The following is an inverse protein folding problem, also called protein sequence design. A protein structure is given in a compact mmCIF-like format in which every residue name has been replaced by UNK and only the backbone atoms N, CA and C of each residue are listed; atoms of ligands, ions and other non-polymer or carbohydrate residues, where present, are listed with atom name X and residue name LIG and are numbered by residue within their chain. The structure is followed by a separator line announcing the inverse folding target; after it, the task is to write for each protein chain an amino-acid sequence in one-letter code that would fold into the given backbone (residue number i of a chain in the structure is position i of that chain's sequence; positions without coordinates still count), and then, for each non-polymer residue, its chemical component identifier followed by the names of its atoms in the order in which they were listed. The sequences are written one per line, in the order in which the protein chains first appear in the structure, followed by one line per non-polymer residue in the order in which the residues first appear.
data_IF_519568228741
#
_entry.id   IF_519568228741
#
_cell.length_a   1.000
_cell.length_b   1.000
_cell.length_c   1.000
_cell.angle_alpha   90.00
_cell.angle_beta   90.00
_cell.angle_gamma   90.00
#
_symmetry.space_group_name_H-M   'P 1'
#
loop_
_entity.id
_entity.type
_entity.pdbx_description
1 polymer ?
#
# COMPACT_ATOMS: atom_id res chain seq x y z
N UNK A 1 -23.42 -5.17 -0.11
CA UNK A 1 -22.57 -6.24 0.72
C UNK A 1 -21.28 -5.58 1.52
N UNK A 2 -20.47 -4.85 0.96
CA UNK A 2 -19.15 -4.25 1.65
C UNK A 2 -19.95 -2.87 2.87
N UNK A 3 -20.74 -2.08 2.43
CA UNK A 3 -21.37 -0.96 3.31
C UNK A 3 -21.98 -2.02 4.75
N UNK A 4 -22.56 -2.68 4.09
CA UNK A 4 -22.99 -3.27 5.34
C UNK A 4 -22.01 -3.92 6.41
N UNK A 5 -20.97 -4.70 5.83
CA UNK A 5 -19.60 -5.27 6.30
C UNK A 5 -18.74 -4.21 7.10
N UNK A 6 -18.96 -2.93 6.64
CA UNK A 6 -18.24 -2.00 7.47
C UNK A 6 -18.77 -1.34 8.57
N UNK A 7 -20.47 -1.10 8.50
CA UNK A 7 -21.16 -0.25 9.24
C UNK A 7 -21.08 -1.40 10.77
N UNK A 8 -20.91 -2.64 10.29
CA UNK A 8 -21.05 -4.01 11.20
C UNK A 8 -19.91 -4.02 11.99
N UNK A 9 -18.48 -4.05 11.47
CA UNK A 9 -17.92 -4.43 11.94
C UNK A 9 -16.03 -3.52 12.34
N UNK A 10 -16.45 -2.06 11.54
CA UNK A 10 -15.73 -0.80 11.83
C UNK A 10 -16.40 0.15 12.58
N UNK A 11 -15.76 0.36 14.04
CA UNK A 11 -16.68 1.31 15.39
C UNK A 11 -16.75 2.62 14.34
N UNK A 12 -16.11 3.35 14.44
CA UNK A 12 -15.93 4.53 13.35
C UNK A 12 -16.40 5.15 12.02
N UNK A 13 -16.82 3.98 11.37
CA UNK A 13 -17.43 3.95 10.16
C UNK A 13 -19.07 3.66 10.47
N UNK A 14 -19.52 2.66 11.47
CA UNK A 14 -20.50 2.87 12.07
C UNK A 14 -21.10 4.23 12.71
N UNK A 15 -20.55 4.87 13.74
CA UNK A 15 -20.49 6.16 14.47
C UNK A 15 -20.98 7.32 13.03
N UNK A 16 -20.14 7.50 12.10
CA UNK A 16 -20.06 8.18 11.02
C UNK A 16 -21.81 7.77 10.43
N UNK A 17 -21.95 6.61 9.92
CA UNK A 17 -23.09 6.48 9.07
C UNK A 17 -24.92 6.52 9.68
N UNK A 18 -23.69 6.11 11.55
CA UNK A 18 -25.46 6.93 12.31
C UNK A 18 -25.76 8.45 12.32
N UNK A 19 -24.86 9.19 12.09
CA UNK A 19 -25.35 10.51 12.12
C UNK A 19 -25.49 10.98 10.64
N UNK A 20 -25.86 10.29 9.45
CA UNK A 20 -26.67 10.46 8.52
C UNK A 20 -27.71 9.19 7.74
N UNK A 21 -28.79 9.58 8.04
CA UNK A 21 -30.42 8.25 7.45
C UNK A 21 -30.46 8.00 6.24
N UNK A 22 -29.21 8.56 5.41
CA UNK A 22 -29.47 7.86 4.15
C UNK A 22 -28.02 7.10 3.65
N UNK A 23 -28.39 6.30 2.94
CA UNK A 23 -27.66 5.08 2.37
C UNK A 23 -26.37 6.30 1.28
N UNK A 24 -26.73 8.06 1.03
CA UNK A 24 -25.60 8.40 -0.07
C UNK A 24 -24.53 9.07 0.77
N UNK A 25 -24.23 8.63 1.94
CA UNK A 25 -23.13 9.13 2.77
C UNK A 25 -22.56 7.84 3.06
N UNK A 26 -22.06 7.25 2.30
CA UNK A 26 -21.28 5.60 2.73
C UNK A 26 -19.87 5.90 2.80
N UNK A 27 -19.32 7.20 2.70
CA UNK A 27 -17.95 6.88 2.97
C UNK A 27 -17.58 7.94 3.66
N UNK A 28 -16.60 7.10 4.53
CA UNK A 28 -15.89 8.05 5.54
C UNK A 28 -14.68 9.04 4.92
N UNK A 29 -14.78 10.12 5.75
CA UNK A 29 -14.17 11.39 5.33
C UNK A 29 -12.22 10.84 5.32
N UNK A 30 -11.59 10.90 4.40
CA UNK A 30 -10.16 10.66 3.98
C UNK A 30 -9.04 11.55 5.24
N UNK A 31 -9.79 12.48 6.10
CA UNK A 31 -9.33 13.81 7.05
C UNK A 31 -9.95 12.39 8.44
N UNK A 32 -10.54 11.67 8.71
CA UNK A 32 -10.50 11.13 9.91
C UNK A 32 -9.25 9.67 10.01
N UNK A 33 -8.57 9.56 8.83
CA UNK A 33 -7.46 8.95 9.30
C UNK A 33 -6.32 9.75 9.69
N UNK A 34 -6.52 10.99 10.40
CA UNK A 34 -5.36 11.65 10.74
C UNK A 34 -5.88 11.66 12.31
N UNK A 35 -7.22 10.98 12.81
CA UNK A 35 -7.34 11.19 13.96
C UNK A 35 -7.95 10.63 14.51
N UNK A 36 -8.45 9.43 14.02
CA UNK A 36 -8.86 8.01 14.49
C UNK A 36 -8.02 6.66 13.92
N UNK A 37 -8.15 6.14 14.56
CA UNK A 37 -7.65 3.95 14.46
C UNK A 37 -8.68 3.61 12.97
N UNK A 38 -8.67 3.95 11.80
CA UNK A 38 -9.95 3.20 11.19
C UNK A 38 -9.53 1.76 10.62
N UNK A 39 -10.19 1.02 11.54
CA UNK A 39 -9.98 -0.68 11.50
C UNK A 39 -11.35 -1.21 11.18
N UNK A 40 -11.01 -2.13 10.44
CA UNK A 40 -12.76 -3.20 10.11
C UNK A 40 -11.99 -4.26 11.23
N UNK A 41 -12.71 -4.52 11.92
CA UNK A 41 -12.47 -5.57 12.55
C UNK A 41 -12.80 -7.35 12.27
N UNK A 42 -11.94 -8.03 12.52
CA UNK A 42 -12.15 -9.20 11.75
C UNK A 42 -13.36 -9.98 13.26
N UNK A 43 -14.95 -9.94 13.14
CA UNK A 43 -15.59 -10.87 13.75
C UNK A 43 -14.89 -12.13 14.67
N UNK A 44 -14.10 -13.01 13.95
CA UNK A 44 -13.40 -13.73 14.25
C UNK A 44 -12.36 -13.52 15.43
N UNK A 45 -11.31 -12.49 15.14
CA UNK A 45 -10.78 -12.03 15.95
C UNK A 45 -10.31 -10.37 16.30
N UNK A 46 -11.81 -10.11 17.34
CA UNK A 46 -12.24 -8.50 17.04
C UNK A 46 -11.08 -7.78 17.91
N UNK A 47 -9.59 -8.50 18.23
CA UNK A 47 -8.74 -7.86 19.08
C UNK A 47 -7.52 -8.01 18.49
N UNK A 48 -7.48 -8.18 16.86
CA UNK A 48 -6.53 -8.40 16.18
C UNK A 48 -5.85 -7.18 16.26
N UNK A 49 -4.75 -7.05 16.22
CA UNK A 49 -3.50 -5.75 16.23
C UNK A 49 -3.12 -5.57 14.91
N UNK A 50 -3.01 -4.40 14.18
CA UNK A 50 -2.21 -4.34 13.07
C UNK A 50 -0.51 -5.00 12.83
N UNK A 51 -0.34 -5.84 11.86
CA UNK A 51 0.74 -6.06 11.51
C UNK A 51 1.89 -5.28 10.86
N UNK A 52 0.81 -3.86 10.17
CA UNK A 52 1.79 -2.81 9.40
C UNK A 52 0.93 -2.02 9.53
N UNK A 53 1.39 -0.73 10.20
CA UNK A 53 0.61 0.49 9.78
C UNK A 53 1.61 1.19 8.86
N UNK A 54 0.94 1.83 7.60
CA UNK A 54 1.56 3.01 6.78
C UNK A 54 1.58 4.62 7.20
N UNK A 55 2.04 5.19 6.76
CA UNK A 55 2.14 7.03 7.26
C UNK A 55 1.88 7.36 6.21
N UNK A 56 1.09 8.15 5.62
CA UNK A 56 1.21 9.39 4.64
C UNK A 56 2.15 10.49 5.04
N UNK A 57 2.85 10.87 3.85
CA UNK A 57 4.17 12.03 3.70
C UNK A 57 3.18 12.73 4.03
N UNK A 58 3.17 13.28 5.52
CA UNK A 58 2.52 14.49 5.94
C UNK A 58 3.29 15.77 5.13
N UNK A 59 2.91 16.70 4.48
CA UNK A 59 3.19 18.13 4.19
C UNK A 59 3.63 18.48 5.48
N UNK A 60 4.39 19.57 5.40
CA UNK A 60 5.29 20.06 6.49
C UNK A 60 4.32 20.39 7.60
N UNK A 61 4.29 20.15 8.76
CA UNK A 61 3.42 20.31 9.68
C UNK A 61 2.56 20.07 10.13
N UNK A 62 1.89 19.00 8.96
CA UNK A 62 0.53 18.57 9.24
C UNK A 62 0.51 17.37 9.92
N UNK A 63 -0.63 16.65 10.62
CA UNK A 63 -0.65 15.28 11.08
C UNK A 63 -0.41 14.12 10.18
N UNK A 64 0.12 13.22 9.77
CA UNK A 64 0.14 12.31 9.31
C UNK A 64 -1.07 10.87 9.12
N UNK A 65 -1.64 11.03 7.96
CA UNK A 65 -2.87 9.91 8.15
C UNK A 65 -1.73 8.31 8.60
N UNK A 66 -2.62 7.30 9.15
CA UNK A 66 -2.22 6.39 9.19
C UNK A 66 -3.30 5.88 8.90
N UNK A 67 -2.56 4.07 8.12
CA UNK A 67 -3.49 3.08 7.52
C UNK A 67 -2.61 1.51 7.93
N UNK A 68 -3.87 1.28 9.04
CA UNK A 68 -3.73 -0.28 9.58
C UNK A 68 -3.88 -1.23 8.69
N UNK A 69 -3.29 -1.69 8.47
CA UNK A 69 -3.02 -3.06 8.26
C UNK A 69 -3.05 -4.50 9.18
N UNK A 70 -4.42 -5.19 8.58
CA UNK A 70 -4.17 -6.06 9.65
C UNK A 70 -3.73 -7.26 9.42
N UNK A 71 -3.71 -7.97 7.60
CA UNK A 71 -2.86 -8.75 7.45
C UNK A 71 -1.75 -8.46 6.48
N UNK A 72 -1.02 -8.38 6.51
CA UNK A 72 0.05 -8.45 5.55
C UNK A 72 0.36 -9.44 4.22
N UNK A 73 -0.58 -10.41 4.83
CA UNK A 73 -0.24 -11.61 3.38
C UNK A 73 -1.33 -10.77 2.87
N UNK A 74 -2.39 -11.05 3.02
CA UNK A 74 -3.86 -10.29 2.48
C UNK A 74 -3.29 -8.90 1.50
N UNK A 75 -2.62 -8.15 2.43
CA UNK A 75 -2.02 -6.86 1.43
C UNK A 75 -1.17 -7.02 0.61
N UNK A 76 -0.09 -8.07 0.74
CA UNK A 76 0.53 -8.54 -0.63
C UNK A 76 0.08 -9.21 -1.41
N UNK A 77 -0.70 -10.06 -1.42
CA UNK A 77 -1.82 -10.53 -2.19
C UNK A 77 -2.68 -9.32 -3.30
N UNK A 78 -3.19 -8.52 -2.49
CA UNK A 78 -3.73 -7.85 -3.58
C UNK A 78 -3.53 -6.83 -4.37
N UNK A 79 -2.10 -6.56 -3.92
CA UNK A 79 -1.21 -5.50 -4.77
C UNK A 79 -0.38 -6.47 -5.80
N UNK A 80 -0.14 -7.68 -5.22
CA UNK A 80 0.27 -8.41 -6.35
C UNK A 80 -0.57 -9.26 -7.79
N UNK A 81 -2.07 -9.39 -7.17
CA UNK A 81 -2.67 -9.36 -7.68
C UNK A 81 -2.89 -8.48 -8.99
N UNK A 82 -3.33 -7.70 -8.22
CA UNK A 82 -3.48 -6.57 -9.14
C UNK A 82 -2.54 -5.64 -10.38
N UNK A 83 -1.24 -5.61 -9.75
CA UNK A 83 -0.65 -6.34 -10.95
C UNK A 83 -0.58 -6.70 -11.98
N UNK A 84 -0.51 -8.08 -11.90
CA UNK A 84 -0.49 -9.19 -12.47
C UNK A 84 -1.99 -8.94 -13.51
N UNK A 85 -2.75 -9.02 -12.83
CA UNK A 85 -4.17 -8.86 -13.77
C UNK A 85 -3.63 -7.93 -15.04
N UNK A 86 -2.83 -6.66 -14.63
CA UNK A 86 -2.88 -5.66 -16.15
C UNK A 86 -1.53 -5.55 -16.76
N UNK A 87 -0.23 -6.54 -16.04
CA UNK A 87 0.74 -6.62 -16.81
C UNK A 87 1.60 -8.08 -16.64
N UNK A 88 0.94 -8.64 -15.92
CA UNK A 88 1.76 -10.36 -16.03
C UNK A 88 2.35 -10.30 -15.25
N UNK A 89 2.91 -11.77 -14.90
CA UNK A 89 3.34 -12.30 -13.58
C UNK A 89 4.60 -11.38 -13.28
N UNK A 90 5.10 -10.83 -12.03
CA UNK A 90 5.99 -9.73 -11.36
C UNK A 90 7.24 -10.34 -12.01
N UNK A 91 7.46 -11.66 -11.40
CA UNK A 91 9.06 -12.18 -12.19
C UNK A 91 9.38 -11.50 -13.35
N UNK A 92 8.86 -10.96 -14.36
CA UNK A 92 8.96 -11.12 -15.81
C UNK A 92 10.02 -9.84 -15.41
N UNK A 93 9.46 -8.41 -14.68
CA UNK A 93 9.84 -7.24 -14.89
C UNK A 93 11.02 -7.37 -13.82
N UNK A 94 12.16 -6.11 -14.52
CA UNK A 94 12.90 -5.40 -13.79
C UNK A 94 12.45 -4.10 -13.03
N UNK A 95 12.37 -3.79 -11.55
CA UNK A 95 11.93 -3.12 -11.21
C UNK A 95 13.09 -2.11 -10.84
N UNK A 96 12.61 -0.87 -11.24
CA UNK A 96 14.11 0.15 -10.80
C UNK A 96 13.24 1.42 -9.88
N UNK A 97 13.08 1.53 -8.94
CA UNK A 97 12.85 1.91 -7.59
C UNK A 97 13.68 3.50 -7.89
N UNK A 98 13.53 4.68 -8.36
CA UNK A 98 14.11 6.11 -8.25
C UNK A 98 13.55 6.55 -6.47
N UNK A 99 13.61 6.02 -5.60
CA UNK A 99 12.90 6.26 -4.34
C UNK A 99 14.36 5.46 -3.33
N UNK A 100 13.97 6.39 -1.90
CA UNK A 100 14.85 5.66 -0.78
C UNK A 100 14.38 4.27 -0.66
N UNK A 101 15.09 3.57 -0.04
CA UNK A 101 15.11 2.47 0.51
C UNK A 101 14.19 2.00 1.58
N UNK A 102 13.75 0.86 1.37
CA UNK A 102 12.63 0.56 2.72
C UNK A 102 12.91 1.30 4.32
N UNK A 103 14.62 1.11 4.39
CA UNK A 103 15.44 1.08 5.64
C UNK A 103 15.62 2.80 5.46
N UNK A 104 15.81 3.53 4.64
CA UNK A 104 15.97 4.80 4.97
C UNK A 104 14.50 6.00 5.16
N UNK A 105 13.52 4.87 4.65
CA UNK A 105 11.73 5.48 4.51
C UNK A 105 10.89 4.44 4.86
N UNK A 106 10.83 4.20 5.89
CA UNK A 106 9.81 2.92 7.00
C UNK A 106 8.53 3.56 6.91
N UNK A 107 7.35 2.84 6.65
CA UNK A 107 6.27 3.29 6.88
C UNK A 107 5.56 3.85 5.38
N UNK A 108 6.37 3.80 4.69
CA UNK A 108 5.67 3.94 3.02
C UNK A 108 4.77 2.58 2.76
N UNK A 109 3.04 3.17 2.29
CA UNK A 109 2.88 1.67 1.42
C UNK A 109 3.34 1.47 0.39
N UNK A 110 4.28 2.97 -0.57
CA UNK A 110 4.66 2.47 -1.84
C UNK A 110 5.50 1.92 -1.40
N UNK A 111 6.67 2.51 -0.85
CA UNK A 111 8.20 2.30 -0.72
C UNK A 111 8.13 0.53 -0.64
N UNK A 112 7.07 -0.26 0.37
CA UNK A 112 6.78 -1.12 0.89
C UNK A 112 6.45 -2.09 -0.24
N UNK A 113 5.70 -1.80 -1.47
CA UNK A 113 5.65 -2.89 -2.04
C UNK A 113 6.33 -3.02 -3.13
N UNK A 114 6.83 -1.54 -3.86
CA UNK A 114 8.15 -1.43 -4.76
C UNK A 114 9.41 -2.59 -4.23
N UNK A 115 9.48 -2.53 -2.51
CA UNK A 115 10.66 -3.25 -2.06
C UNK A 115 9.96 -5.11 -1.89
N UNK A 116 9.36 -5.14 -2.15
CA UNK A 116 8.69 -6.35 -2.34
C UNK A 116 8.48 -7.09 -3.86
N UNK A 117 8.43 -6.13 -4.83
CA UNK A 117 8.74 -6.64 -6.34
C UNK A 117 10.08 -6.29 -6.60
N UNK A 118 10.81 -5.87 -6.24
CA UNK A 118 12.50 -5.99 -6.30
C UNK A 118 13.01 -6.69 -6.37
N UNK A 119 12.40 -7.63 -4.58
CA UNK A 119 12.43 -9.25 -4.21
C UNK A 119 12.22 -10.37 -5.04
N UNK A 120 10.95 -9.89 -6.07
CA UNK A 120 10.76 -10.95 -7.04
C UNK A 120 10.80 -11.21 -8.26
N UNK A 121 11.27 -9.38 -8.43
CA UNK A 121 11.56 -9.15 -9.99
C UNK A 121 12.92 -9.93 -10.54
N UNK A 122 13.14 -9.31 -12.13
CA UNK A 122 14.45 -9.33 -12.56
C UNK A 122 15.68 -9.10 -11.47
N UNK A 123 16.92 -9.97 -12.40
CA UNK A 123 18.15 -9.28 -11.78
C UNK A 123 18.12 -7.61 -11.92
N UNK A 124 18.87 -7.04 -11.17
CA UNK A 124 19.06 -6.10 -11.23
C UNK A 124 17.88 -5.10 -10.95
N UNK A 125 16.94 -5.71 -10.48
CA UNK A 125 15.91 -5.03 -9.35
C UNK A 125 16.60 -4.30 -8.38
N UNK A 126 16.37 -2.81 -7.98
CA UNK A 126 16.68 -2.23 -6.69
C UNK A 126 16.27 -0.65 -6.71
N UNK A 127 16.69 -0.16 -5.59
CA UNK A 127 16.35 1.16 -5.37
C UNK A 127 17.71 1.79 -5.82
N UNK A 128 17.59 2.87 -6.60
CA UNK A 128 18.39 3.39 -7.50
C UNK A 128 18.59 4.96 -7.43
N UNK A 129 17.93 5.43 -6.44
CA UNK A 129 18.11 7.28 -5.68
C UNK A 129 18.37 8.06 -6.85
N UNK A 130 19.77 8.19 -6.76
CA UNK A 130 20.54 9.15 -7.34
C UNK A 130 21.75 8.40 -7.93
N UNK A 131 21.69 7.20 -8.49
CA UNK A 131 22.09 6.28 -9.64
C UNK A 131 21.94 6.23 -10.94
N UNK A 132 21.69 7.48 -11.67
CA UNK A 132 21.34 7.59 -13.06
C UNK A 132 22.10 6.99 -13.80
N UNK A 133 23.59 6.79 -13.67
CA UNK A 133 24.15 6.27 -14.74
C UNK A 133 23.92 4.56 -14.94
N UNK A 134 24.32 3.97 -13.27
CA UNK A 134 23.70 2.67 -13.37
C UNK A 134 22.35 2.42 -14.02
N UNK A 135 21.24 3.19 -13.77
CA UNK A 135 19.61 2.76 -14.21
C UNK A 135 19.98 2.64 -15.49
N UNK A 136 20.55 3.91 -16.16
CA UNK A 136 20.75 3.93 -18.20
C UNK A 136 21.39 2.51 -18.40
N UNK A 137 21.93 2.07 -17.34
CA UNK A 137 22.99 0.91 -18.21
C UNK A 137 22.05 0.10 -18.12
N UNK A 138 21.46 -0.36 -17.33
CA UNK A 138 20.13 -1.12 -16.93
C UNK A 138 19.07 -1.53 -17.94
N UNK A 139 18.82 -0.21 -18.26
CA UNK A 139 17.75 0.25 -19.09
C UNK A 139 17.91 0.02 -20.68
N UNK A 140 19.85 0.02 -20.96
CA UNK A 140 20.08 -0.48 -22.04
C UNK A 140 20.05 -1.90 -22.29
N UNK A 141 20.56 -2.32 -21.01
CA UNK A 141 20.91 -4.18 -20.89
C UNK A 141 19.03 -4.98 -21.08
N UNK A 142 18.47 -4.14 -20.20
CA UNK A 142 17.19 -4.58 -20.54
C UNK A 142 16.33 -4.58 -22.05
N UNK A 143 16.40 -3.13 -22.79
CA UNK A 143 15.89 -3.35 -24.17
C UNK A 143 16.82 -4.55 -25.05
N UNK A 144 17.87 -4.49 -24.67
CA UNK A 144 18.43 -5.38 -25.62
C UNK A 144 18.32 -7.03 -25.31
N UNK A 145 17.89 -7.50 -24.19
CA UNK A 145 17.21 -8.52 -23.79
C UNK A 145 15.69 -8.33 -23.95
N UNK A 146 14.84 -7.94 -24.12
CA UNK A 146 13.43 -7.80 -23.87
C UNK A 146 13.26 -7.92 -22.65
N UNK A 147 13.44 -7.40 -21.79
CA UNK A 147 13.36 -7.33 -20.31
C UNK A 147 12.23 -6.95 -20.10
N UNK A 148 10.93 -6.19 -19.81
CA UNK A 148 10.05 -5.27 -19.43
C UNK A 148 10.68 -4.40 -18.28
#
# INVERSE_FOLDING_TARGET
MIYQYQTKNNPIFQRWTEQFPTPDFGFLPIAFFKSHSIVTQNPQEPNQLPEIVFSSSGTTGSIPSKHHVLSDELYRQSYTQAFELMYGPVEQYCFIGLLPSYLERSGSSLIYMVDDFIKQGQPKSGFYLNEYQAVANIIQHNQSNQIP
#
